data_IF_860840843513
#
_entry.id   IF_860840843513
#
_cell.length_a   1.000
_cell.length_b   1.000
_cell.length_c   1.000
_cell.angle_alpha   90.00
_cell.angle_beta   90.00
_cell.angle_gamma   90.00
#
_symmetry.space_group_name_H-M   'P 1'
#
loop_
_entity.id
_entity.type
_entity.pdbx_description
1 polymer ?
#
# COMPACT_ATOMS: atom_id res chain seq x y z
N UNK A 1 22.78 11.34 11.89
CA UNK A 1 22.75 11.37 10.31
C UNK A 1 21.35 10.77 10.38
N UNK A 2 20.43 10.92 9.53
CA UNK A 2 19.40 10.25 8.86
C UNK A 2 19.16 9.45 7.71
N UNK A 3 19.84 8.11 7.84
CA UNK A 3 19.85 7.35 6.95
C UNK A 3 18.65 6.96 6.33
N UNK A 4 18.67 7.16 5.32
CA UNK A 4 17.36 6.74 4.63
C UNK A 4 17.68 6.40 2.96
N UNK A 5 17.26 5.54 2.74
CA UNK A 5 17.14 5.44 1.37
C UNK A 5 16.08 5.23 0.54
N UNK A 6 16.68 4.86 -0.85
CA UNK A 6 15.19 5.46 -2.19
C UNK A 6 14.46 3.91 -1.93
N UNK A 7 13.40 4.24 -2.09
CA UNK A 7 12.16 3.18 -2.17
C UNK A 7 12.70 2.10 -3.26
N UNK A 8 13.04 2.41 -4.29
CA UNK A 8 13.84 2.21 -5.52
C UNK A 8 14.94 0.74 -5.27
N UNK A 9 16.14 1.68 -4.39
CA UNK A 9 16.87 0.83 -4.19
C UNK A 9 16.82 0.11 -3.29
N UNK A 10 15.81 0.22 -2.10
CA UNK A 10 15.20 -1.03 -1.42
C UNK A 10 14.22 -2.32 -2.13
N UNK A 11 13.49 -2.02 -3.13
CA UNK A 11 13.49 -3.22 -4.34
C UNK A 11 14.10 -4.20 -4.75
N UNK A 12 15.54 -3.48 -5.46
CA UNK A 12 16.53 -3.80 -5.92
C UNK A 12 17.86 -4.64 -5.11
N UNK A 13 17.52 -4.35 -3.33
CA UNK A 13 17.52 -5.11 -2.39
C UNK A 13 16.78 -6.34 -2.31
N UNK A 14 15.81 -6.39 -2.00
CA UNK A 14 14.90 -7.29 -1.93
C UNK A 14 14.73 -8.32 -2.95
N UNK A 15 14.72 -7.74 -4.14
CA UNK A 15 13.96 -8.63 -5.03
C UNK A 15 12.46 -8.38 -5.19
N UNK A 16 11.83 -7.80 -4.69
CA UNK A 16 10.38 -7.05 -4.36
C UNK A 16 10.06 -6.56 -5.60
N UNK A 17 9.44 -6.26 -6.12
CA UNK A 17 8.32 -5.38 -6.68
C UNK A 17 7.70 -4.05 -6.34
N UNK A 18 8.55 -2.85 -6.93
CA UNK A 18 7.63 -1.66 -6.28
C UNK A 18 6.18 -1.61 -6.95
N UNK A 19 5.13 -1.21 -6.65
CA UNK A 19 3.51 -1.01 -7.52
C UNK A 19 3.32 0.19 -6.46
N UNK A 20 2.83 0.25 -7.61
CA UNK A 20 1.71 1.60 -6.76
C UNK A 20 0.20 1.08 -7.00
N UNK A 21 -0.87 0.91 -6.16
CA UNK A 21 -1.78 0.23 -6.15
C UNK A 21 -3.11 0.83 -5.35
N UNK A 22 -4.48 0.49 -5.89
CA UNK A 22 -5.76 0.93 -4.96
C UNK A 22 -5.68 0.45 -3.96
N UNK A 23 -6.18 1.11 -2.68
CA UNK A 23 -6.53 0.33 -1.93
C UNK A 23 -8.19 0.47 -1.58
N UNK A 24 -8.78 -0.72 -1.38
CA UNK A 24 -10.43 -0.63 -1.27
C UNK A 24 -10.62 -1.81 0.06
N UNK A 25 -11.90 -1.46 0.26
CA UNK A 25 -12.35 -1.59 1.37
C UNK A 25 -14.20 -2.30 0.65
N UNK A 26 -14.27 -2.97 1.45
CA UNK A 26 -15.59 -3.60 1.68
C UNK A 26 -17.04 -2.74 2.51
N UNK A 27 -17.98 -3.04 2.51
CA UNK A 27 -19.19 -1.85 3.01
C UNK A 27 -19.98 -3.00 2.78
N UNK A 28 -20.70 -3.53 4.00
CA UNK A 28 -21.67 -3.61 3.43
C UNK A 28 -23.62 -2.72 3.95
N UNK A 29 -23.99 -3.05 3.01
CA UNK A 29 -25.26 -2.21 3.13
C UNK A 29 -26.72 -3.16 3.29
N UNK A 30 -27.52 -2.90 3.92
CA UNK A 30 -28.65 -3.45 4.55
C UNK A 30 -29.71 -2.19 4.31
N UNK A 31 -30.89 -2.95 3.17
CA UNK A 31 -31.47 -2.36 2.86
C UNK A 31 -32.99 -3.10 3.57
N UNK A 32 -33.45 -2.38 4.37
CA UNK A 32 -34.27 -2.94 5.72
C UNK A 32 -35.85 -2.94 4.83
N UNK A 33 -35.82 -1.91 3.91
CA UNK A 33 -37.15 -2.21 3.84
C UNK A 33 -37.89 -3.22 2.18
N UNK A 34 -36.58 -3.68 1.69
CA UNK A 34 -36.77 -5.30 0.97
C UNK A 34 -36.22 -6.41 1.36
N UNK A 35 -35.25 -6.46 2.85
CA UNK A 35 -34.71 -7.69 3.36
C UNK A 35 -33.76 -7.70 2.70
N UNK A 36 -32.77 -6.83 1.92
CA UNK A 36 -31.85 -7.36 1.05
C UNK A 36 -30.14 -7.10 1.73
N UNK A 37 -29.42 -7.80 1.96
CA UNK A 37 -28.15 -7.39 2.35
C UNK A 37 -27.35 -7.40 0.88
N UNK A 38 -26.39 -6.50 0.89
CA UNK A 38 -25.67 -6.05 -0.54
C UNK A 38 -24.00 -5.23 0.21
N UNK A 39 -23.25 -6.05 -0.69
CA UNK A 39 -21.62 -5.76 -0.33
C UNK A 39 -20.73 -5.27 -1.32
N UNK A 40 -20.41 -4.26 -1.25
CA UNK A 40 -19.64 -3.50 -2.48
C UNK A 40 -18.17 -3.27 -1.42
N UNK A 41 -17.24 -3.37 -2.73
CA UNK A 41 -15.65 -2.53 -2.41
C UNK A 41 -15.81 -1.00 -3.04
N UNK A 42 -15.38 -0.45 -2.28
CA UNK A 42 -15.01 0.87 -3.01
C UNK A 42 -13.23 1.49 -2.75
N UNK A 43 -12.90 2.18 -3.50
CA UNK A 43 -11.72 2.67 -3.50
C UNK A 43 -11.20 3.63 -2.59
N UNK A 44 -10.33 3.48 -2.21
CA UNK A 44 -10.02 4.53 -0.83
C UNK A 44 -8.98 5.36 -0.93
N UNK A 45 -7.61 4.73 -0.91
CA UNK A 45 -6.35 5.56 -1.63
C UNK A 45 -4.95 4.86 -2.35
N UNK A 46 -4.41 5.46 -2.75
CA UNK A 46 -3.69 4.95 -3.92
C UNK A 46 -1.78 4.63 -2.62
N UNK A 47 -1.69 3.38 -2.87
CA UNK A 47 -0.33 2.61 -1.68
C UNK A 47 0.71 2.41 -2.59
N UNK A 48 1.78 2.80 -2.57
CA UNK A 48 2.98 2.56 -2.77
C UNK A 48 3.35 1.20 -1.97
N UNK A 49 3.67 0.09 -2.84
CA UNK A 49 3.77 -1.49 -2.03
C UNK A 49 5.33 -1.85 -2.28
N UNK A 50 5.59 -2.75 -1.70
CA UNK A 50 6.66 -3.33 -2.00
C UNK A 50 6.44 -5.04 -2.17
N UNK A 51 6.39 -5.47 -2.89
CA UNK A 51 5.19 -7.02 -2.99
C UNK A 51 6.28 -7.94 -4.02
N UNK A 52 5.98 -9.27 -3.89
CA UNK A 52 6.22 -10.57 -4.54
C UNK A 52 5.49 -10.59 -5.81
N UNK A 53 4.15 -9.59 -6.29
CA UNK A 53 3.59 -9.85 -7.31
C UNK A 53 3.81 -8.75 -8.00
N UNK A 54 4.33 -8.98 -9.33
CA UNK A 54 4.40 -8.16 -10.45
C UNK A 54 3.21 -7.19 -10.75
N UNK A 55 2.12 -7.75 -10.90
CA UNK A 55 0.96 -7.25 -11.33
C UNK A 55 0.21 -6.97 -10.22
N UNK A 56 0.11 -7.06 -9.19
CA UNK A 56 -0.65 -5.99 -7.99
C UNK A 56 -1.13 -5.20 -8.56
N UNK A 57 -2.92 -4.74 -8.07
CA UNK A 57 -3.31 -3.52 -8.72
C UNK A 57 -4.31 -2.99 -7.60
N UNK A 58 -4.59 -4.16 -6.44
CA UNK A 58 -5.48 -3.63 -5.60
C UNK A 58 -4.88 -4.43 -4.39
N UNK A 59 -5.12 -3.72 -3.09
CA UNK A 59 -5.09 -4.17 -1.60
C UNK A 59 -6.26 -4.19 -0.98
N UNK A 60 -6.23 -4.79 0.04
CA UNK A 60 -7.29 -4.43 0.91
C UNK A 60 -6.76 -3.68 2.17
N UNK A 61 -7.81 -2.74 2.36
CA UNK A 61 -7.32 -1.76 3.57
C UNK A 61 -8.94 -1.93 4.66
N UNK A 62 -8.27 -2.34 5.48
CA UNK A 62 -9.40 -2.55 7.03
C UNK A 62 -9.57 -0.86 7.32
N UNK A 63 -8.63 0.01 7.65
CA UNK A 63 -8.70 1.03 8.41
C UNK A 63 -8.26 2.42 7.06
N UNK A 64 -8.97 2.90 6.28
CA UNK A 64 -8.19 3.42 5.42
C UNK A 64 -8.66 4.61 5.74
N UNK A 65 -9.08 5.41 7.23
CA UNK A 65 -9.16 6.39 8.13
C UNK A 65 -8.10 6.75 8.43
N UNK A 66 -7.35 5.56 9.01
CA UNK A 66 -5.78 5.57 9.77
C UNK A 66 -4.47 5.88 8.80
N UNK A 67 -3.70 6.64 8.98
CA UNK A 67 -2.53 6.83 8.51
C UNK A 67 -1.78 5.23 8.56
N UNK A 68 -0.79 5.02 7.39
CA UNK A 68 -0.49 3.62 6.70
C UNK A 68 0.78 3.57 8.19
N UNK A 69 1.22 2.23 8.55
CA UNK A 69 2.11 1.94 8.92
C UNK A 69 3.48 1.65 8.18
N UNK A 70 3.88 2.28 7.80
CA UNK A 70 5.05 2.73 6.50
C UNK A 70 6.32 1.59 7.28
N UNK A 71 6.44 0.47 6.58
CA UNK A 71 7.17 -1.14 6.27
C UNK A 71 6.36 -2.05 6.57
N UNK A 72 4.98 -2.23 7.38
CA UNK A 72 3.93 -3.01 8.15
C UNK A 72 3.44 -3.95 6.59
N UNK A 73 4.02 -5.16 7.02
CA UNK A 73 3.67 -6.51 6.13
C UNK A 73 2.35 -6.55 6.21
N UNK A 74 0.86 -6.22 4.96
CA UNK A 74 -0.42 -6.88 5.14
C UNK A 74 -0.47 -7.73 3.73
N UNK A 75 -0.87 -8.95 3.87
CA UNK A 75 -0.93 -9.62 3.30
C UNK A 75 -0.05 -9.98 2.35
N UNK A 76 1.38 -9.58 2.40
CA UNK A 76 2.66 -10.10 2.17
C UNK A 76 3.39 -8.96 1.17
N UNK A 77 2.69 -7.91 1.19
CA UNK A 77 3.26 -6.27 0.53
C UNK A 77 3.35 -5.52 1.76
N UNK A 78 4.47 -5.11 1.81
CA UNK A 78 4.75 -3.87 3.03
C UNK A 78 4.04 -2.14 2.30
N UNK A 79 4.29 -1.79 2.65
CA UNK A 79 3.42 -0.49 2.63
C UNK A 79 4.46 0.48 2.82
N UNK A 80 4.54 1.22 1.87
CA UNK A 80 5.73 2.37 2.06
C UNK A 80 5.26 4.02 2.18
N UNK A 81 4.14 4.53 1.41
CA UNK A 81 3.53 5.69 1.16
C UNK A 81 2.04 5.78 0.65
N UNK A 82 1.03 6.30 1.19
CA UNK A 82 0.20 6.56 0.71
C UNK A 82 -0.25 8.19 -0.02
N UNK A 83 -1.00 8.15 -1.20
CA UNK A 83 -1.61 9.08 -1.67
C UNK A 83 -2.56 9.26 -1.44
N UNK A 84 -3.36 10.37 -2.12
CA UNK A 84 -5.10 10.62 -2.28
C UNK A 84 -5.79 9.98 -3.35
N UNK A 85 -6.84 9.58 -3.66
CA UNK A 85 -7.64 8.77 -4.34
C UNK A 85 -7.24 9.31 -5.99
N UNK A 86 -7.28 10.67 -5.69
CA UNK A 86 -7.36 11.55 -6.80
C UNK A 86 -5.82 11.94 -7.49
N UNK A 87 -4.83 11.37 -6.69
CA UNK A 87 -3.42 11.66 -7.31
C UNK A 87 -2.87 10.62 -8.37
N UNK A 88 -2.59 11.37 -9.61
CA UNK A 88 -2.61 10.35 -10.81
C UNK A 88 -1.22 9.76 -10.79
N UNK A 89 -1.49 8.14 -10.85
CA UNK A 89 0.01 7.26 -10.22
C UNK A 89 1.26 7.38 -11.05
N UNK A 90 1.12 7.85 -12.59
CA UNK A 90 1.90 8.26 -13.77
C UNK A 90 2.56 9.52 -12.89
N UNK A 91 2.00 10.04 -12.27
CA UNK A 91 3.00 11.45 -11.92
C UNK A 91 3.71 11.44 -10.32
N UNK A 92 3.58 10.21 -9.94
CA UNK A 92 4.00 9.27 -8.40
C UNK A 92 5.56 9.33 -8.72
N UNK A 93 6.19 10.37 -8.41
CA UNK A 93 7.75 10.22 -8.75
C UNK A 93 8.15 9.03 -7.44
N UNK A 94 8.65 8.06 -7.75
CA UNK A 94 8.99 7.07 -6.51
C UNK A 94 10.45 6.43 -6.30
N UNK A 95 11.37 7.72 -7.29
CA UNK A 95 12.75 8.31 -6.61
C UNK A 95 12.61 9.32 -6.01
N UNK A 96 11.26 9.95 -5.38
CA UNK A 96 11.50 10.77 -4.12
C UNK A 96 10.93 10.23 -2.97
N UNK A 97 10.41 8.96 -2.91
CA UNK A 97 10.24 8.13 -2.15
C UNK A 97 11.12 7.37 -1.15
N UNK A 98 11.56 8.24 -0.16
CA UNK A 98 12.51 7.96 0.86
C UNK A 98 12.23 7.10 2.31
N UNK A 99 13.04 5.89 2.82
CA UNK A 99 12.20 4.84 3.70
C UNK A 99 13.95 5.14 4.57
N UNK A 100 12.68 5.40 6.35
CA UNK A 100 14.23 5.15 7.12
C UNK A 100 14.77 3.95 7.27
N UNK A 101 15.83 3.63 7.24
CA UNK A 101 16.84 2.58 7.57
C UNK A 101 16.54 1.91 8.37
N UNK A 102 15.97 1.90 9.89
CA UNK A 102 15.45 1.31 10.41
C UNK A 102 14.27 0.34 10.05
N UNK A 103 13.29 0.69 9.19
CA UNK A 103 12.20 -0.19 8.75
C UNK A 103 13.08 -0.84 7.05
N UNK A 104 14.09 -0.86 6.73
CA UNK A 104 14.32 -1.23 5.80
C UNK A 104 14.92 -2.36 6.44
N UNK A 105 15.78 -2.39 7.50
CA UNK A 105 16.49 -3.58 8.37
C UNK A 105 15.41 -4.25 8.45
N UNK A 106 14.40 -3.95 8.76
CA UNK A 106 12.89 -4.70 9.47
C UNK A 106 12.30 -5.51 8.73
N UNK A 107 12.28 -4.78 7.23
CA UNK A 107 12.09 -5.30 6.04
C UNK A 107 12.59 -6.87 5.44
N UNK A 108 14.15 -6.30 5.54
CA UNK A 108 14.94 -7.07 4.97
C UNK A 108 15.41 -8.57 5.79
N UNK A 109 15.31 -8.28 7.06
CA UNK A 109 15.10 -8.83 8.42
C UNK A 109 14.23 -10.60 8.13
N UNK A 110 12.92 -10.02 7.73
CA UNK A 110 11.35 -10.93 7.45
C UNK A 110 11.16 -11.23 6.25
N UNK A 111 12.29 -11.19 4.80
CA UNK A 111 12.14 -11.56 3.82
C UNK A 111 12.96 -12.67 3.62
#
# INVERSE_FOLDING_TARGET
>A
MNNSINVVELAKKSGLHLRIVTSVKSFDTYNSFFNIYDSFDEPCRRIVVLTKYEDLEEVYDENPDEPIVVGKCISGNYWIKDYPLTTNPNKIELEEVLVPKEVVDNILKEL
#
